data_IF_967977737484
#
_entry.id   IF_967977737484
#
_cell.length_a   1.000
_cell.length_b   1.000
_cell.length_c   1.000
_cell.angle_alpha   90.00
_cell.angle_beta   90.00
_cell.angle_gamma   90.00
#
_symmetry.space_group_name_H-M   'P 1'
#
loop_
_entity.id
_entity.type
_entity.pdbx_description
1 polymer ?
#
# COMPACT_ATOMS: atom_id res chain seq x y z
N UNK A 1 23.05 -19.57 -2.88
CA UNK A 1 22.54 -18.45 -1.85
C UNK A 1 20.99 -18.42 -2.09
N UNK A 2 20.31 -18.32 -0.80
CA UNK A 2 19.06 -17.42 -0.83
C UNK A 2 18.60 -16.13 -0.53
N UNK A 3 18.15 -15.92 -1.03
CA UNK A 3 17.57 -14.26 -1.06
C UNK A 3 16.21 -14.29 -0.47
N UNK A 4 15.76 -13.57 0.51
CA UNK A 4 14.38 -12.93 0.55
C UNK A 4 14.39 -11.37 0.44
N UNK A 5 13.17 -11.08 -0.71
CA UNK A 5 12.62 -9.92 -0.60
C UNK A 5 11.11 -9.45 0.11
N UNK A 6 11.21 -8.78 0.64
CA UNK A 6 9.97 -8.71 1.38
C UNK A 6 9.54 -6.86 0.73
N UNK A 7 7.93 -6.68 0.22
CA UNK A 7 7.73 -5.75 -0.11
C UNK A 7 6.44 -5.14 -0.15
N UNK A 8 6.03 -4.08 1.04
CA UNK A 8 4.66 -3.27 0.94
C UNK A 8 3.92 -2.53 -0.19
N UNK A 9 2.87 -2.95 -0.25
CA UNK A 9 1.80 -2.30 -1.24
C UNK A 9 2.46 -0.68 -1.65
N UNK A 10 1.63 0.12 -2.80
CA UNK A 10 2.29 1.36 -3.09
C UNK A 10 1.51 2.15 -1.89
N UNK A 11 1.34 3.60 -2.09
CA UNK A 11 0.47 4.62 -1.46
C UNK A 11 -0.98 4.19 -2.42
N UNK A 12 -1.59 3.80 -1.19
CA UNK A 12 -3.04 3.87 -1.18
C UNK A 12 -3.86 5.21 -0.80
N UNK A 13 -5.28 5.31 -1.16
CA UNK A 13 -5.99 6.44 -1.48
C UNK A 13 -6.00 6.94 0.52
N UNK A 14 -6.40 5.70 1.24
CA UNK A 14 -6.09 6.23 2.77
C UNK A 14 -4.98 6.64 2.80
N UNK A 15 -4.25 6.35 2.65
CA UNK A 15 -2.79 6.67 3.28
C UNK A 15 -2.56 8.03 2.63
N UNK A 16 -3.04 8.07 1.84
CA UNK A 16 -2.83 10.10 1.21
C UNK A 16 -4.01 10.57 2.12
N UNK A 17 -4.95 10.14 2.37
CA UNK A 17 -5.74 10.97 3.74
C UNK A 17 -5.32 10.88 4.79
N UNK A 18 -4.81 9.91 5.27
CA UNK A 18 -4.13 9.42 6.64
C UNK A 18 -5.14 8.80 7.72
N UNK A 19 -6.24 7.87 6.40
CA UNK A 19 -7.19 7.42 7.13
C UNK A 19 -6.79 5.93 7.30
N UNK A 20 -7.56 5.04 8.55
CA UNK A 20 -6.72 3.35 8.70
C UNK A 20 -7.93 2.52 8.01
N UNK A 21 -6.98 2.41 7.12
CA UNK A 21 -8.02 1.30 6.17
C UNK A 21 -8.39 -0.31 6.79
N UNK A 22 -7.87 -0.59 7.59
CA UNK A 22 -8.67 -1.71 8.15
C UNK A 22 -8.11 -3.46 7.15
N UNK A 23 -9.83 -3.64 6.38
CA UNK A 23 -10.36 -4.60 6.06
C UNK A 23 -10.70 -4.20 4.79
N UNK A 24 -11.09 -2.57 4.58
CA UNK A 24 -11.63 -2.28 3.45
C UNK A 24 -10.67 -2.58 2.20
N UNK A 25 -11.01 -2.54 1.29
CA UNK A 25 -10.52 -2.59 -0.19
C UNK A 25 -10.21 -1.43 -0.64
N UNK A 26 -9.33 -1.23 -0.77
CA UNK A 26 -8.80 0.45 -1.44
C UNK A 26 -7.73 0.91 -2.26
N UNK A 27 -8.43 1.48 -3.55
CA UNK A 27 -6.93 1.38 -4.29
C UNK A 27 -5.77 2.12 -4.14
N UNK A 28 -4.83 2.51 -5.13
CA UNK A 28 -3.81 2.86 -5.07
C UNK A 28 -3.75 4.38 -5.97
N UNK A 29 -2.98 5.28 -5.15
CA UNK A 29 -3.03 6.08 -6.08
C UNK A 29 -2.70 6.34 -7.14
N UNK A 30 -1.56 7.44 -8.11
CA UNK A 30 -1.38 7.07 -9.42
C UNK A 30 0.11 7.32 -8.67
N UNK A 31 0.78 7.82 -7.49
CA UNK A 31 1.94 7.53 -6.63
C UNK A 31 2.02 5.70 -6.17
N UNK A 32 1.26 5.25 -5.68
CA UNK A 32 1.56 4.25 -5.75
C UNK A 32 1.15 2.92 -6.85
N UNK A 33 1.21 3.42 -7.68
CA UNK A 33 1.62 2.53 -9.19
C UNK A 33 2.50 2.45 -9.45
#
# INVERSE_FOLDING_TARGET
MKKLILVRHGQSEWNLKNLFTGWTDVDLTEQGI
#
